data_IF_550055366925
#
_entry.id   IF_550055366925
#
_cell.length_a   1.000
_cell.length_b   1.000
_cell.length_c   1.000
_cell.angle_alpha   90.00
_cell.angle_beta   90.00
_cell.angle_gamma   90.00
#
_symmetry.space_group_name_H-M   'P 1'
#
loop_
_entity.id
_entity.type
_entity.pdbx_description
1 polymer ?
#
# COMPACT_ATOMS: atom_id res chain seq x y z
N UNK A 1 18.12 2.00 13.59
CA UNK A 1 17.05 1.84 12.91
C UNK A 1 16.19 1.48 13.39
N UNK A 2 14.67 2.11 13.92
CA UNK A 2 14.15 2.09 14.91
C UNK A 2 13.14 0.69 14.71
N UNK A 3 13.30 -0.27 13.68
CA UNK A 3 12.34 -1.05 13.31
C UNK A 3 11.08 -0.87 12.90
N UNK A 4 10.81 0.33 12.59
CA UNK A 4 9.57 0.26 12.18
C UNK A 4 9.25 0.10 10.86
N UNK A 5 8.24 -0.57 10.48
CA UNK A 5 7.91 -1.12 8.76
C UNK A 5 7.63 0.55 8.10
N UNK A 6 8.49 0.68 7.07
CA UNK A 6 8.31 1.24 6.40
C UNK A 6 7.33 1.26 5.03
N UNK A 7 6.40 1.81 4.87
CA UNK A 7 5.33 1.29 3.81
C UNK A 7 6.13 1.94 2.62
N UNK A 8 6.15 1.05 1.54
CA UNK A 8 6.35 1.45 0.16
C UNK A 8 5.32 2.30 -0.46
N UNK A 9 5.77 3.36 -1.27
CA UNK A 9 4.56 3.76 -2.63
C UNK A 9 3.19 2.64 -2.73
N UNK A 10 3.90 1.52 -2.87
CA UNK A 10 3.01 0.47 -3.89
C UNK A 10 2.15 -0.30 -1.93
N UNK A 11 2.60 0.41 -1.26
CA UNK A 11 1.68 -0.18 -0.25
C UNK A 11 0.56 1.12 0.26
N UNK A 12 1.52 2.03 0.44
CA UNK A 12 0.69 3.33 0.32
C UNK A 12 -0.39 3.76 -0.35
N UNK A 13 -0.60 3.31 -1.55
CA UNK A 13 -1.67 3.15 -2.80
C UNK A 13 -2.85 1.93 -2.39
N UNK A 14 -1.86 0.41 -2.20
CA UNK A 14 -3.28 0.27 -1.70
C UNK A 14 -3.81 0.55 -0.26
N UNK A 15 -3.26 0.81 0.71
CA UNK A 15 -3.85 0.82 1.91
C UNK A 15 -4.73 2.19 1.87
N UNK A 16 -4.45 3.28 1.00
CA UNK A 16 -5.34 4.51 0.59
C UNK A 16 -6.35 3.93 -0.68
N UNK A 17 -6.25 2.68 -1.43
CA UNK A 17 -6.88 2.56 -2.40
C UNK A 17 -7.03 3.50 -3.70
N UNK A 18 -5.80 4.06 -3.78
CA UNK A 18 -5.45 4.99 -5.25
C UNK A 18 -4.34 4.31 -5.83
N UNK A 19 -4.06 4.96 -6.33
CA UNK A 19 -2.94 4.71 -7.49
C UNK A 19 -1.49 5.40 -7.23
N UNK A 20 -0.26 4.93 -7.17
CA UNK A 20 1.04 5.50 -7.53
C UNK A 20 1.20 6.73 -7.95
N UNK A 21 0.51 6.85 -8.92
CA UNK A 21 0.73 8.22 -9.96
C UNK A 21 -0.24 9.23 -9.05
N UNK A 22 -1.22 8.52 -9.03
CA UNK A 22 -2.32 9.56 -8.24
C UNK A 22 -1.45 9.85 -6.89
N UNK A 23 -0.98 9.10 -6.18
CA UNK A 23 -0.03 9.94 -5.00
C UNK A 23 0.92 10.67 -5.07
N UNK A 24 1.54 10.43 -6.32
CA UNK A 24 2.61 11.59 -6.63
C UNK A 24 2.42 12.85 -6.99
N UNK A 25 0.82 13.18 -7.19
CA UNK A 25 0.70 14.35 -7.28
C UNK A 25 1.28 15.21 -6.09
N UNK A 26 1.10 14.57 -4.49
CA UNK A 26 1.37 14.81 -3.43
C UNK A 26 2.78 14.73 -2.23
N UNK A 27 3.35 13.49 -2.58
CA UNK A 27 4.07 13.40 -1.85
C UNK A 27 5.11 12.69 -3.36
N UNK A 28 6.49 13.18 -2.86
CA UNK A 28 7.74 12.33 -3.41
C UNK A 28 8.04 11.25 -2.29
N UNK A 29 7.64 10.17 -3.36
CA UNK A 29 7.84 9.37 -2.02
C UNK A 29 9.07 8.63 -1.73
N UNK A 30 9.74 8.78 -2.40
CA UNK A 30 11.43 8.67 -2.83
C UNK A 30 12.16 9.16 -1.94
N UNK A 31 12.19 10.45 -0.92
CA UNK A 31 13.07 11.37 -0.51
C UNK A 31 12.88 12.62 0.61
N UNK A 32 11.56 12.56 0.58
CA UNK A 32 11.34 13.94 2.10
C UNK A 32 9.81 13.11 3.11
N UNK A 33 10.23 12.88 4.12
CA UNK A 33 9.10 12.36 5.41
C UNK A 33 8.34 13.80 5.60
N UNK A 34 8.64 15.26 5.57
CA UNK A 34 8.23 15.85 5.63
C UNK A 34 6.73 16.11 4.42
N UNK A 35 6.81 15.22 3.37
CA UNK A 35 5.90 15.47 2.34
C UNK A 35 4.50 14.56 2.63
N UNK A 36 4.77 13.95 3.92
CA UNK A 36 2.98 13.53 4.62
C UNK A 36 2.61 14.22 5.38
N UNK A 37 3.03 15.08 5.96
CA UNK A 37 1.74 16.43 5.77
C UNK A 37 1.39 17.11 4.96
N UNK A 38 1.72 16.96 3.47
CA UNK A 38 0.86 17.50 2.25
C UNK A 38 -0.07 16.46 1.89
N UNK A 39 -0.02 15.44 2.44
CA UNK A 39 -1.82 14.63 2.05
C UNK A 39 -3.21 15.56 2.24
N UNK A 40 -3.42 15.44 1.16
CA UNK A 40 -4.73 15.70 1.54
C UNK A 40 -5.97 15.03 2.44
N UNK A 41 -6.24 15.74 3.26
CA UNK A 41 -7.12 15.28 4.56
C UNK A 41 -8.32 14.23 4.15
N UNK A 42 -8.80 14.35 3.04
CA UNK A 42 -9.91 13.33 2.87
C UNK A 42 -9.34 12.56 2.66
N UNK A 43 -7.51 11.52 2.17
CA UNK A 43 -6.72 10.56 2.01
C UNK A 43 -6.81 10.40 3.06
N UNK A 44 -6.06 10.82 3.98
CA UNK A 44 -5.48 10.39 5.42
C UNK A 44 -7.12 9.66 6.12
N UNK A 45 -8.14 10.33 6.04
CA UNK A 45 -9.36 9.93 6.65
C UNK A 45 -9.51 8.23 5.67
N UNK A 46 -9.62 8.57 4.20
CA UNK A 46 -9.90 6.86 3.42
C UNK A 46 -9.34 6.24 4.07
N UNK A 47 -7.66 6.29 4.53
CA UNK A 47 -6.62 5.51 4.89
C UNK A 47 -7.43 4.92 6.47
N UNK A 48 -7.57 5.73 7.21
CA UNK A 48 -8.13 5.49 8.46
C UNK A 48 -9.47 4.71 8.62
N UNK A 49 -9.97 5.17 7.88
CA UNK A 49 -11.43 4.15 7.17
C UNK A 49 -10.78 2.77 6.35
N UNK A 50 -10.09 2.31 5.41
CA UNK A 50 -9.44 1.30 5.26
C UNK A 50 -8.86 0.40 6.30
N UNK A 51 -7.89 0.97 6.76
CA UNK A 51 -7.59 0.06 8.13
C UNK A 51 -8.43 -0.38 9.43
N UNK A 52 -9.41 0.36 9.53
CA UNK A 52 -10.60 0.13 10.48
C UNK A 52 -11.42 -1.07 9.97
N UNK A 53 -11.45 -0.56 8.67
CA UNK A 53 -12.57 -2.00 7.99
C UNK A 53 -11.90 -3.23 7.84
N UNK A 54 -10.53 -3.14 7.45
CA UNK A 54 -9.33 -4.41 7.26
C UNK A 54 -9.58 -5.02 8.06
N UNK A 55 -9.08 -4.40 9.53
CA UNK A 55 -8.73 -4.73 11.17
C UNK A 55 -10.35 -5.47 11.62
N UNK A 56 -11.35 -4.82 11.20
CA UNK A 56 -12.70 -6.24 11.36
C UNK A 56 -12.87 -7.16 10.47
N UNK A 57 -12.38 -6.57 9.60
CA UNK A 57 -12.28 -7.97 8.47
C UNK A 57 -11.47 -9.50 8.95
N UNK A 58 -10.13 -9.07 9.45
CA UNK A 58 -9.04 -10.03 9.56
C UNK A 58 -9.05 -10.43 10.82
N UNK A 59 -9.53 -9.84 11.96
CA UNK A 59 -9.45 -9.60 13.30
C UNK A 59 -7.94 -9.59 13.68
N UNK A 60 -7.56 -8.66 13.24
CA UNK A 60 -5.67 -8.54 13.35
C UNK A 60 -5.27 -7.48 13.46
N UNK A 61 -4.44 -6.56 13.79
CA UNK A 61 -4.25 -5.39 13.77
C UNK A 61 -2.46 -5.10 13.04
N UNK A 62 -2.55 -5.86 12.42
CA UNK A 62 -0.89 -5.46 12.15
C UNK A 62 -1.57 -4.83 10.41
N UNK A 63 -0.80 -3.76 10.20
CA UNK A 63 -0.26 -3.62 8.75
C UNK A 63 -0.21 -4.22 8.05
N UNK A 64 0.81 -5.52 7.68
CA UNK A 64 0.51 -6.63 7.20
C UNK A 64 -0.87 -7.09 6.57
N UNK A 65 -1.57 -7.19 7.84
CA UNK A 65 -2.81 -8.19 7.47
C UNK A 65 -3.62 -6.84 6.66
N UNK A 66 -3.94 -5.69 7.18
CA UNK A 66 -4.76 -4.73 6.73
C UNK A 66 -4.35 -4.35 4.95
N UNK A 67 -3.02 -4.41 4.68
CA UNK A 67 -2.21 -4.66 3.36
C UNK A 67 -2.12 -5.94 2.04
N UNK A 68 -2.90 -7.15 2.80
CA UNK A 68 -2.78 -8.40 2.40
C UNK A 68 -4.53 -8.02 1.97
N UNK A 69 -5.21 -7.88 3.25
CA UNK A 69 -6.51 -7.76 2.91
C UNK A 69 -7.12 -6.58 1.49
N UNK A 70 -6.65 -5.35 1.25
CA UNK A 70 -7.23 -5.12 0.10
C UNK A 70 -6.45 -5.22 -0.87
N UNK A 71 -5.06 -5.05 -0.50
CA UNK A 71 -4.46 -6.26 -1.85
C UNK A 71 -5.37 -7.17 -2.89
N UNK A 72 -5.44 -8.35 -1.85
CA UNK A 72 -6.79 -9.36 -2.09
C UNK A 72 -8.17 -9.15 -2.53
N UNK A 73 -8.63 -8.07 -2.35
CA UNK A 73 -9.71 -7.20 -2.20
C UNK A 73 -10.16 -6.55 -3.34
N UNK A 74 -9.13 -5.35 -3.99
CA UNK A 74 -8.88 -4.67 -5.10
C UNK A 74 -7.87 -5.29 -6.10
N UNK A 75 -7.13 -6.62 -6.10
CA UNK A 75 -6.58 -6.97 -7.34
C UNK A 75 -6.49 -8.47 -7.45
N UNK A 76 -7.67 -8.86 -6.58
CA UNK A 76 -7.41 -10.57 -6.13
C UNK A 76 -7.46 -11.69 -7.51
N UNK A 77 -7.58 -11.58 -8.63
CA UNK A 77 -7.18 -12.26 -9.70
C UNK A 77 -5.35 -11.84 -10.52
N UNK A 78 -5.28 -10.64 -9.92
CA UNK A 78 -3.91 -10.36 -10.45
C UNK A 78 -2.60 -10.43 -9.17
N UNK A 79 -3.39 -10.95 -8.21
CA UNK A 79 -1.83 -11.30 -6.87
C UNK A 79 -2.04 -12.82 -7.05
N UNK A 80 -0.39 -12.51 -7.24
CA UNK A 80 -0.21 -14.24 -7.41
C UNK A 80 0.54 -15.16 -6.25
N UNK A 81 1.05 -13.92 -5.32
CA UNK A 81 1.60 -14.19 -4.04
C UNK A 81 2.11 -13.04 -2.90
N UNK A 82 2.47 -13.11 -1.70
CA UNK A 82 3.03 -12.52 -0.94
C UNK A 82 3.90 -13.25 -0.05
N UNK A 83 5.48 -12.19 0.19
CA UNK A 83 6.18 -13.35 0.87
C UNK A 83 6.54 -12.22 1.96
N UNK A 84 6.67 -12.21 2.86
CA UNK A 84 7.33 -11.71 3.97
C UNK A 84 8.85 -12.04 4.71
N UNK A 85 10.00 -11.05 4.65
CA UNK A 85 11.35 -10.89 4.59
C UNK A 85 11.22 -10.41 6.25
N UNK A 86 11.55 -11.30 7.60
CA UNK A 86 11.28 -10.84 8.86
C UNK A 86 12.64 -11.17 9.04
N UNK A 87 13.58 -9.94 9.58
CA UNK A 87 15.01 -10.19 10.29
C UNK A 87 15.06 -9.38 11.38
N UNK A 88 15.74 -9.07 12.49
CA UNK A 88 16.36 -8.32 13.80
C UNK A 88 16.16 -6.91 13.07
N UNK A 89 16.68 -6.67 11.70
CA UNK A 89 16.72 -4.74 10.83
C UNK A 89 16.01 -5.22 9.87
N UNK A 90 14.85 -5.83 9.57
CA UNK A 90 13.85 -5.66 7.91
C UNK A 90 12.94 -6.82 8.14
N UNK A 91 11.84 -5.84 8.22
CA UNK A 91 10.45 -6.20 7.95
C UNK A 91 9.52 -5.73 6.92
N UNK A 92 9.95 -6.60 6.01
CA UNK A 92 9.56 -6.22 4.62
C UNK A 92 8.37 -7.33 4.02
N UNK A 93 6.92 -6.57 3.13
CA UNK A 93 6.59 -7.58 2.61
C UNK A 93 6.29 -7.35 1.30
N UNK A 94 6.39 -8.55 0.47
CA UNK A 94 6.31 -8.53 -1.33
C UNK A 94 5.38 -8.70 -1.57
N UNK A 95 4.80 -8.46 -2.57
CA UNK A 95 3.47 -8.60 -3.27
C UNK A 95 4.12 -8.87 -4.78
N UNK A 96 3.66 -10.27 -4.99
CA UNK A 96 4.21 -10.67 -6.51
C UNK A 96 2.61 -10.60 -7.69
N UNK A 97 2.51 -9.22 -8.69
CA UNK A 97 1.41 -9.45 -9.08
C UNK A 97 1.43 -9.76 -10.29
N UNK A 98 0.66 -9.75 -11.47
CA UNK A 98 0.26 -10.03 -12.62
C UNK A 98 0.67 -8.22 -13.57
N UNK A 99 1.45 -8.41 -14.90
CA UNK A 99 1.38 -7.10 -15.38
C UNK A 99 0.25 -6.27 -15.08
N UNK A 100 -0.81 -7.01 -15.15
CA UNK A 100 -2.03 -5.92 -15.20
C UNK A 100 -3.07 -5.31 -14.26
N UNK A 101 -2.00 -6.28 -12.68
CA UNK A 101 -2.89 -5.43 -11.61
C UNK A 101 -1.53 -4.68 -11.51
N UNK A 102 -0.09 -4.62 -11.78
CA UNK A 102 0.53 -4.06 -10.92
C UNK A 102 0.36 -2.73 -11.70
N UNK A 103 -0.15 -2.58 -13.51
CA UNK A 103 -0.79 -1.31 -13.97
C UNK A 103 -1.64 -0.56 -13.75
N UNK A 104 -2.53 -1.61 -12.80
CA UNK A 104 -3.84 -0.61 -12.01
C UNK A 104 -3.20 -0.20 -10.37
N UNK A 105 -2.29 -0.83 -10.00
CA UNK A 105 -1.32 -0.14 -8.86
C UNK A 105 -0.94 1.40 -9.07
N UNK A 106 -0.16 1.14 -10.28
CA UNK A 106 0.84 2.25 -10.88
C UNK A 106 -0.12 3.71 -11.24
N UNK A 107 -1.40 3.28 -12.13
CA UNK A 107 -2.23 3.54 -12.90
C UNK A 107 -1.82 4.14 -13.86
N UNK A 108 -0.90 3.19 -14.65
CA UNK A 108 -0.39 3.70 -16.00
C UNK A 108 -1.38 2.70 -16.80
N UNK A 109 -1.99 3.05 -17.45
CA UNK A 109 -2.80 2.41 -18.64
C UNK A 109 -2.61 2.28 -20.04
N UNK A 110 -2.67 0.97 -20.23
CA UNK A 110 -1.99 0.14 -21.87
C UNK A 110 -1.89 1.32 -22.47
N UNK A 111 -0.68 1.52 -23.32
CA UNK A 111 -0.54 2.67 -24.73
C UNK A 111 -1.24 1.46 -25.79
N UNK A 112 -2.39 1.95 -25.77
CA UNK A 112 -3.21 1.90 -26.96
C UNK A 112 -1.84 1.94 -28.40
#
# INVERSE_FOLDING_TARGET
MDGRPELTTWGTAILFGSTTAELGRWVDLDGDPAAAEKLPAWLIQQGRRRTREAQAAVGAGSVTAVLTHWAVRDFGSGVVAFDMVVSANMHQLWMITTPEAAQRITGETEPT
#
